data_IF_279676930449
#
_entry.id   IF_279676930449
#
_cell.length_a   1.000
_cell.length_b   1.000
_cell.length_c   1.000
_cell.angle_alpha   90.00
_cell.angle_beta   90.00
_cell.angle_gamma   90.00
#
_symmetry.space_group_name_H-M   'P 1'
#
loop_
_entity.id
_entity.type
_entity.pdbx_description
1 polymer ?
#
# COMPACT_ATOMS: atom_id res chain seq x y z
N UNK A 1 27.62 52.24 -20.49
CA UNK A 1 26.71 51.47 -19.90
C UNK A 1 27.10 49.41 -20.32
N UNK A 2 27.55 49.02 -19.34
CA UNK A 2 28.07 47.64 -19.41
C UNK A 2 27.04 47.25 -18.69
N UNK A 3 26.09 46.06 -19.10
CA UNK A 3 25.57 45.09 -18.40
C UNK A 3 26.46 43.90 -17.96
N UNK A 4 26.74 43.44 -16.63
CA UNK A 4 27.13 42.60 -16.30
C UNK A 4 26.26 41.08 -15.97
N UNK A 5 26.30 40.43 -16.67
CA UNK A 5 25.63 39.33 -16.81
C UNK A 5 26.14 38.47 -15.78
N UNK A 6 25.44 37.81 -14.64
CA UNK A 6 26.63 36.86 -13.86
C UNK A 6 26.23 35.80 -14.13
N UNK A 7 26.96 34.46 -14.42
CA UNK A 7 26.68 33.25 -14.44
C UNK A 7 27.04 32.66 -13.01
N UNK A 8 25.96 32.00 -13.10
CA UNK A 8 25.60 31.17 -12.21
C UNK A 8 26.19 29.45 -12.35
N UNK A 9 27.85 29.55 -12.24
CA UNK A 9 28.01 28.03 -12.17
C UNK A 9 27.59 27.35 -10.94
N UNK A 10 26.81 26.39 -11.74
CA UNK A 10 26.48 25.24 -10.84
C UNK A 10 27.71 24.32 -10.72
N UNK A 11 28.36 24.51 -9.34
CA UNK A 11 29.72 23.22 -9.00
C UNK A 11 29.16 22.26 -9.04
N UNK A 12 29.05 21.36 -10.24
CA UNK A 12 28.36 19.88 -9.56
C UNK A 12 29.82 19.04 -9.15
N UNK A 13 29.12 18.85 -7.95
CA UNK A 13 29.84 17.37 -7.32
C UNK A 13 30.72 16.58 -8.05
N UNK A 14 32.24 16.90 -7.56
CA UNK A 14 32.88 15.79 -8.40
C UNK A 14 32.72 14.03 -8.04
N UNK A 15 33.04 13.23 -8.66
CA UNK A 15 32.90 11.83 -9.10
C UNK A 15 33.28 11.26 -7.32
N UNK A 16 34.53 12.24 -7.26
CA UNK A 16 35.45 11.56 -6.40
C UNK A 16 34.44 11.69 -4.99
N UNK A 17 34.11 12.83 -4.87
CA UNK A 17 33.16 13.40 -3.82
C UNK A 17 32.36 12.79 -3.74
N UNK A 18 31.02 12.57 -4.56
CA UNK A 18 30.12 11.42 -5.12
C UNK A 18 30.50 10.34 -4.25
N UNK A 19 31.37 9.61 -4.60
CA UNK A 19 31.91 8.16 -3.74
C UNK A 19 32.27 8.38 -2.44
N UNK A 20 33.22 9.26 -2.09
CA UNK A 20 33.55 9.13 -0.17
C UNK A 20 31.92 9.38 -0.16
N UNK A 21 31.03 10.39 -0.56
CA UNK A 21 29.54 10.63 0.34
C UNK A 21 28.95 9.51 0.07
N UNK A 22 29.19 8.49 -1.24
CA UNK A 22 28.44 7.05 -0.68
C UNK A 22 29.30 6.02 0.10
N UNK A 23 30.61 6.25 0.06
CA UNK A 23 31.04 5.27 1.43
C UNK A 23 30.91 5.70 2.76
N UNK A 24 30.50 7.20 2.95
CA UNK A 24 30.37 7.71 4.46
C UNK A 24 28.87 7.47 4.53
N UNK A 25 27.95 7.01 3.63
CA UNK A 25 26.51 6.93 4.05
C UNK A 25 26.79 5.37 4.19
N UNK A 26 27.64 4.38 3.21
CA UNK A 26 27.83 2.85 3.67
C UNK A 26 28.16 2.82 5.62
N UNK A 27 29.16 3.55 6.03
CA UNK A 27 29.84 3.81 6.98
C UNK A 27 28.74 4.07 8.00
N UNK A 28 27.58 4.97 7.52
CA UNK A 28 26.92 5.05 8.34
C UNK A 28 25.47 4.43 8.87
N UNK A 29 25.67 3.44 8.10
CA UNK A 29 24.11 2.75 7.97
C UNK A 29 24.84 1.45 8.83
N UNK A 30 25.95 0.99 8.91
CA UNK A 30 26.74 0.26 10.05
C UNK A 30 27.03 0.86 11.21
N UNK A 31 27.34 2.19 11.73
CA UNK A 31 26.82 2.74 12.92
C UNK A 31 25.39 3.27 13.08
N UNK A 32 24.42 3.14 12.64
CA UNK A 32 23.59 3.19 13.04
C UNK A 32 22.53 1.71 13.87
N UNK A 33 23.33 0.84 13.33
CA UNK A 33 23.08 -0.13 14.63
C UNK A 33 23.66 -0.26 15.36
N UNK A 34 24.58 0.54 15.94
CA UNK A 34 25.39 0.95 17.25
C UNK A 34 24.66 2.13 17.81
N UNK A 35 24.29 2.99 16.79
CA UNK A 35 23.83 4.28 17.94
C UNK A 35 22.17 4.55 18.49
N UNK A 36 21.38 3.40 17.92
CA UNK A 36 19.99 3.05 18.74
C UNK A 36 20.45 3.09 20.14
N UNK A 37 20.53 3.89 20.88
CA UNK A 37 20.46 3.98 22.16
C UNK A 37 19.41 3.85 22.49
N UNK A 38 18.52 3.08 22.85
CA UNK A 38 17.21 2.72 23.09
C UNK A 38 16.50 4.12 24.22
N UNK A 39 15.80 4.74 23.45
CA UNK A 39 14.94 5.81 23.93
C UNK A 39 13.78 4.93 24.45
N UNK A 40 14.25 4.93 25.67
CA UNK A 40 12.72 4.17 26.27
C UNK A 40 11.34 4.17 25.55
N UNK A 41 11.27 3.70 24.60
CA UNK A 41 9.93 3.54 23.84
C UNK A 41 9.49 2.58 24.96
N UNK A 42 8.40 2.88 26.02
CA UNK A 42 7.84 1.77 26.85
C UNK A 42 7.36 1.00 25.79
N UNK A 43 7.81 -0.39 26.06
CA UNK A 43 7.46 -1.54 24.49
C UNK A 43 5.70 -1.65 26.01
N UNK A 44 4.77 -1.85 25.43
CA UNK A 44 3.49 -1.60 25.46
C UNK A 44 3.46 -3.12 24.98
N UNK A 45 3.47 -3.86 26.79
CA UNK A 45 2.97 -4.97 26.85
C UNK A 45 1.82 -5.75 25.91
N UNK A 46 1.95 -6.33 24.95
CA UNK A 46 1.10 -7.38 24.05
C UNK A 46 0.57 -8.20 24.76
N UNK A 47 -0.44 -8.18 24.92
CA UNK A 47 -0.89 -9.58 25.70
C UNK A 47 -1.27 -10.69 24.36
N UNK A 48 -0.27 -11.67 24.17
CA UNK A 48 -1.28 -12.66 23.45
C UNK A 48 -2.41 -12.92 23.26
N UNK A 49 -2.54 -12.89 22.24
CA UNK A 49 -4.30 -13.11 22.00
C UNK A 49 -5.39 -12.31 21.88
N UNK A 50 -4.39 -10.90 22.50
CA UNK A 50 -5.90 -9.72 22.60
C UNK A 50 -5.36 -8.92 21.47
N UNK A 51 -5.65 -7.95 20.56
CA UNK A 51 -5.58 -6.99 19.70
C UNK A 51 -5.26 -5.64 20.06
N UNK A 52 -4.39 -4.90 19.81
CA UNK A 52 -4.31 -3.68 19.94
C UNK A 52 -5.28 -2.68 20.47
N UNK A 53 -5.30 -2.18 21.58
CA UNK A 53 -6.40 -0.96 21.88
C UNK A 53 -6.69 -0.08 20.73
N UNK A 54 -7.93 -0.15 20.42
CA UNK A 54 -7.83 1.31 19.42
C UNK A 54 -7.76 2.80 19.18
N UNK A 55 -7.31 2.62 18.21
CA UNK A 55 -6.92 4.19 17.89
C UNK A 55 -8.26 5.36 18.05
N UNK A 56 -9.05 4.66 17.59
CA UNK A 56 -10.22 5.52 17.47
C UNK A 56 -10.97 5.66 19.04
N UNK A 57 -11.17 7.22 18.95
CA UNK A 57 -11.77 7.86 20.24
C UNK A 57 -13.23 7.71 20.26
N UNK A 58 -13.63 7.83 19.00
CA UNK A 58 -15.60 7.54 18.88
C UNK A 58 -16.21 6.85 19.25
N UNK A 59 -16.95 6.20 19.98
CA UNK A 59 -17.74 4.96 20.05
C UNK A 59 -17.00 3.44 20.41
N UNK A 60 -15.38 3.48 20.67
CA UNK A 60 -15.35 2.35 20.88
C UNK A 60 -15.32 1.33 19.95
N UNK A 61 -15.33 1.15 18.43
CA UNK A 61 -15.16 0.15 17.97
C UNK A 61 -13.46 0.78 17.06
N UNK A 62 -12.81 -0.12 16.42
CA UNK A 62 -11.96 -0.08 15.39
C UNK A 62 -12.14 0.31 13.99
N UNK A 63 -11.51 0.88 13.28
CA UNK A 63 -11.87 1.98 12.40
C UNK A 63 -10.72 1.51 11.44
N UNK A 64 -11.23 0.87 10.19
CA UNK A 64 -10.33 0.50 8.96
C UNK A 64 -10.56 1.68 7.83
N UNK A 65 -9.46 2.21 7.43
CA UNK A 65 -9.57 2.49 5.87
C UNK A 65 -9.68 2.04 4.88
N UNK A 66 -10.03 1.95 3.40
CA UNK A 66 -9.72 1.22 2.60
C UNK A 66 -10.13 1.87 1.17
N UNK A 67 -9.43 2.26 0.38
CA UNK A 67 -9.09 3.40 -0.45
C UNK A 67 -9.89 2.88 -1.64
N UNK A 68 -10.10 1.93 -1.92
CA UNK A 68 -10.62 1.17 -3.04
C UNK A 68 -12.14 -0.23 -2.52
N UNK A 69 -12.94 0.30 -2.70
CA UNK A 69 -13.94 -0.61 -2.00
C UNK A 69 -14.68 -1.30 -2.98
N UNK A 70 -13.92 -1.21 -4.47
CA UNK A 70 -14.95 -1.50 -5.76
C UNK A 70 -14.17 -2.93 -6.02
N UNK A 71 -13.39 -3.26 -6.37
CA UNK A 71 -12.26 -4.05 -7.08
C UNK A 71 -11.71 -4.87 -6.34
N UNK A 72 -11.79 -5.58 -6.78
CA UNK A 72 -10.29 -7.40 -5.92
C UNK A 72 -10.74 -7.63 -4.70
N UNK A 73 -10.19 -7.20 -3.62
CA UNK A 73 -9.74 -7.30 -2.43
C UNK A 73 -10.90 -6.64 -1.64
N UNK A 74 -10.75 -5.42 -1.76
CA UNK A 74 -11.43 -3.90 -0.93
C UNK A 74 -13.15 -4.78 -1.12
N UNK A 75 -13.81 -5.07 -1.53
CA UNK A 75 -15.09 -5.65 -1.15
C UNK A 75 -15.05 -6.90 -0.52
N UNK A 76 -14.82 -7.86 -0.37
CA UNK A 76 -14.61 -8.86 0.90
C UNK A 76 -13.76 -8.35 2.03
N UNK A 77 -12.77 -7.53 1.95
CA UNK A 77 -12.32 -7.04 3.26
C UNK A 77 -13.24 -6.15 4.00
N UNK A 78 -13.60 -5.35 3.16
CA UNK A 78 -14.50 -4.77 3.83
C UNK A 78 -15.56 -5.24 4.40
N UNK A 79 -16.53 -6.19 4.02
CA UNK A 79 -17.40 -7.39 4.78
C UNK A 79 -16.67 -8.28 5.88
N UNK A 80 -15.69 -8.70 6.06
CA UNK A 80 -15.18 -9.30 6.87
C UNK A 80 -14.63 -8.52 8.00
N UNK A 81 -14.37 -7.21 7.72
CA UNK A 81 -14.21 -6.25 9.07
C UNK A 81 -15.16 -5.80 9.65
N UNK A 82 -16.55 -5.52 8.64
CA UNK A 82 -17.88 -4.87 9.01
C UNK A 82 -18.63 -6.22 10.14
N UNK A 83 -18.43 -8.07 9.63
CA UNK A 83 -18.39 -8.78 10.41
C UNK A 83 -18.00 -8.69 12.15
N UNK A 84 -16.38 -8.41 12.11
CA UNK A 84 -15.80 -8.40 12.87
C UNK A 84 -16.05 -6.77 13.97
N UNK A 85 -16.91 -5.68 13.68
CA UNK A 85 -17.30 -4.90 14.44
C UNK A 85 -16.59 -3.35 14.34
N UNK A 86 -15.56 -3.65 12.96
CA UNK A 86 -14.90 -2.48 12.85
C UNK A 86 -15.90 -1.55 12.28
N UNK A 87 -15.69 -0.18 12.26
CA UNK A 87 -16.60 0.92 11.58
C UNK A 87 -15.29 0.98 10.28
N UNK A 88 -15.90 1.97 9.22
CA UNK A 88 -15.14 1.94 7.95
C UNK A 88 -15.12 3.10 7.22
N UNK A 89 -14.11 3.35 6.57
CA UNK A 89 -14.01 4.73 5.96
C UNK A 89 -13.65 4.11 4.48
N UNK A 90 -14.25 4.52 3.65
CA UNK A 90 -14.05 3.80 2.40
C UNK A 90 -14.24 4.92 1.55
N UNK A 91 -13.48 4.33 0.43
CA UNK A 91 -13.66 5.44 -1.04
C UNK A 91 -14.35 4.12 -2.37
N UNK A 92 -15.11 4.48 -3.50
CA UNK A 92 -15.39 3.87 -4.37
C UNK A 92 -16.54 2.52 -3.86
N UNK A 93 -17.30 2.36 -3.14
CA UNK A 93 -17.57 0.88 -2.73
C UNK A 93 -18.79 0.34 -4.01
N UNK A 94 -18.37 -1.10 -3.83
CA UNK A 94 -19.25 -1.75 -5.13
C UNK A 94 -20.78 -1.47 -5.03
N UNK A 95 -21.87 -1.98 -5.40
CA UNK A 95 -23.11 -1.77 -5.37
C UNK A 95 -23.63 -2.65 -4.09
N UNK A 96 -24.22 -2.01 -3.08
CA UNK A 96 -24.86 -2.68 -2.40
C UNK A 96 -23.84 -2.89 -1.04
N UNK A 97 -22.37 -3.06 -1.16
CA UNK A 97 -21.78 -2.82 -0.37
C UNK A 97 -22.07 -2.47 1.44
N UNK A 98 -22.54 -1.02 0.98
CA UNK A 98 -22.11 0.11 2.05
C UNK A 98 -23.39 -0.86 3.05
N UNK A 99 -24.62 -0.89 2.38
CA UNK A 99 -26.01 -1.40 3.24
C UNK A 99 -25.31 -3.04 4.09
N UNK A 100 -24.54 -4.09 2.95
CA UNK A 100 -24.13 -5.28 3.67
C UNK A 100 -23.32 -5.13 4.91
N UNK A 101 -22.65 -4.06 4.88
CA UNK A 101 -21.52 -3.11 5.53
C UNK A 101 -22.50 -2.92 7.44
N UNK A 102 -23.36 -2.18 6.93
CA UNK A 102 -24.35 -1.36 7.94
C UNK A 102 -24.79 -2.53 8.83
N UNK A 103 -25.73 -3.55 7.72
CA UNK A 103 -26.09 -4.50 8.37
C UNK A 103 -25.94 -5.65 9.47
N UNK A 104 -24.11 -5.44 9.15
CA UNK A 104 -23.78 -6.33 10.02
C UNK A 104 -23.36 -5.09 11.35
N UNK A 105 -23.90 -3.78 11.87
CA UNK A 105 -23.21 -2.69 12.39
C UNK A 105 -22.43 -2.02 12.69
N UNK A 106 -21.50 -2.12 11.28
CA UNK A 106 -20.83 -1.11 10.75
C UNK A 106 -21.52 0.34 11.19
N UNK A 107 -20.68 1.02 11.28
CA UNK A 107 -20.72 2.39 10.64
C UNK A 107 -19.80 2.89 9.36
N UNK A 108 -20.59 3.47 8.51
CA UNK A 108 -19.68 3.35 7.21
C UNK A 108 -19.63 4.75 6.46
N UNK A 109 -18.50 5.27 6.55
CA UNK A 109 -18.40 6.57 5.61
C UNK A 109 -17.57 6.44 4.47
N UNK A 110 -18.83 6.76 3.51
CA UNK A 110 -17.80 6.77 2.07
C UNK A 110 -17.49 8.45 1.55
N UNK A 111 -15.87 8.41 1.51
CA UNK A 111 -15.48 9.54 0.87
C UNK A 111 -15.70 9.79 -0.64
N UNK A 112 -16.32 10.47 -1.14
CA UNK A 112 -16.14 10.77 -2.60
C UNK A 112 -14.98 11.65 -3.26
N UNK A 113 -15.02 11.26 -4.72
CA UNK A 113 -13.99 11.99 -5.25
C UNK A 113 -12.37 11.88 -5.13
N UNK A 114 -12.73 9.89 -4.72
CA UNK A 114 -11.48 9.16 -5.26
C UNK A 114 -11.80 8.08 -6.38
N UNK A 115 -11.21 8.08 -7.02
CA UNK A 115 -11.56 7.33 -8.33
C UNK A 115 -10.07 7.03 -8.51
N UNK A 116 -10.24 5.64 -9.43
CA UNK A 116 -8.68 4.54 -9.97
C UNK A 116 -9.20 5.22 -11.07
N UNK A 117 -7.79 5.47 -11.91
CA UNK A 117 -7.41 6.30 -13.75
C UNK A 117 -8.78 7.07 -13.94
N UNK A 118 -9.51 8.16 -13.12
CA UNK A 118 -10.09 9.40 -13.68
C UNK A 118 -8.96 10.63 -13.18
N UNK A 119 -9.51 11.66 -13.25
CA UNK A 119 -9.46 12.95 -12.44
C UNK A 119 -8.65 13.16 -11.61
N UNK A 120 -9.87 11.94 -10.65
CA UNK A 120 -9.55 12.30 -9.25
C UNK A 120 -8.93 10.84 -8.55
N UNK A 121 -8.16 10.56 -9.30
CA UNK A 121 -7.63 8.98 -8.77
C UNK A 121 -6.57 9.34 -7.73
N UNK A 122 -6.24 8.08 -6.75
CA UNK A 122 -5.24 7.54 -5.63
C UNK A 122 -4.03 8.03 -6.30
N UNK A 123 -3.72 8.50 -7.54
CA UNK A 123 -2.42 9.21 -7.83
C UNK A 123 -2.17 10.48 -7.17
N UNK A 124 -3.08 11.26 -6.55
CA UNK A 124 -3.20 12.45 -6.44
C UNK A 124 -3.08 12.58 -5.23
N UNK A 125 -1.92 13.96 -4.65
CA UNK A 125 -1.08 13.99 -3.11
C UNK A 125 -2.21 13.47 -1.86
N UNK A 126 -3.36 14.42 -2.08
CA UNK A 126 -4.73 14.61 -1.58
C UNK A 126 -5.82 13.28 -0.88
N UNK A 127 -5.32 12.32 -2.28
CA UNK A 127 -6.57 11.20 -1.96
C UNK A 127 -6.82 9.86 -0.71
N UNK A 128 -5.45 9.69 -0.32
CA UNK A 128 -5.30 9.39 1.09
C UNK A 128 -5.96 10.23 1.85
N UNK A 129 -5.26 11.82 2.25
CA UNK A 129 -5.71 12.38 3.06
C UNK A 129 -7.28 12.67 3.34
N UNK A 130 -7.73 12.51 1.98
CA UNK A 130 -9.33 13.03 2.68
C UNK A 130 -9.89 11.43 3.43
N UNK A 131 -9.28 10.62 3.24
CA UNK A 131 -9.83 9.20 3.71
C UNK A 131 -9.62 9.54 5.44
N UNK A 132 -8.39 9.78 5.40
CA UNK A 132 -7.35 10.07 6.64
C UNK A 132 -8.46 11.18 7.41
N UNK A 133 -8.93 11.98 6.94
CA UNK A 133 -9.24 13.23 7.62
C UNK A 133 -10.90 13.32 7.57
N UNK A 134 -11.67 12.26 7.10
CA UNK A 134 -12.68 11.86 7.11
C UNK A 134 -12.63 10.59 8.47
N UNK A 135 -11.94 9.88 8.65
CA UNK A 135 -11.79 8.83 9.77
C UNK A 135 -11.62 9.81 11.36
N UNK A 136 -10.70 10.70 11.22
CA UNK A 136 -10.46 11.75 12.39
C UNK A 136 -11.52 12.42 12.83
N UNK A 137 -12.53 13.31 11.70
CA UNK A 137 -13.33 13.98 11.85
C UNK A 137 -14.62 13.02 12.73
N UNK A 138 -14.75 11.97 11.59
CA UNK A 138 -16.24 11.07 12.65
C UNK A 138 -15.66 10.48 13.29
N UNK A 139 -14.83 9.41 13.24
CA UNK A 139 -14.11 8.70 14.67
C UNK A 139 -13.02 9.19 15.21
N UNK A 140 -12.53 10.04 15.37
CA UNK A 140 -11.01 10.68 16.03
C UNK A 140 -9.91 9.93 15.93
N UNK A 141 -9.67 9.02 14.57
CA UNK A 141 -8.86 8.48 14.47
C UNK A 141 -8.78 6.87 13.42
N UNK A 142 -8.18 6.29 13.06
CA UNK A 142 -8.42 4.63 12.58
C UNK A 142 -7.06 3.78 12.98
N UNK A 143 -7.31 2.57 13.32
CA UNK A 143 -6.33 1.70 13.63
C UNK A 143 -5.74 0.68 12.29
N UNK A 144 -6.00 1.13 11.02
CA UNK A 144 -5.64 0.01 10.01
C UNK A 144 -6.15 0.61 8.60
N UNK A 145 -5.34 0.71 7.49
CA UNK A 145 -5.50 0.80 6.47
C UNK A 145 -4.89 0.33 5.12
N UNK A 146 -6.10 -0.15 4.50
CA UNK A 146 -5.59 -1.23 3.32
C UNK A 146 -5.88 -0.47 1.93
N UNK A 147 -4.52 -0.24 1.66
CA UNK A 147 -4.25 0.50 -0.14
C UNK A 147 -4.07 0.11 -0.99
N UNK A 148 -4.99 0.10 -1.97
CA UNK A 148 -4.41 -0.20 -3.59
C UNK A 148 -4.07 0.58 -3.86
N UNK A 149 -3.06 0.73 -4.75
CA UNK A 149 -2.67 1.31 -6.20
C UNK A 149 -2.00 0.67 -7.30
N UNK A 150 -2.87 1.44 -8.35
CA UNK A 150 -2.24 0.30 -9.82
C UNK A 150 -2.10 1.17 -10.92
N UNK A 151 -1.16 1.41 -11.33
CA UNK A 151 -1.47 2.23 -12.61
C UNK A 151 -0.95 0.80 -14.07
N UNK A 152 -1.55 -0.43 -14.28
CA UNK A 152 -1.23 -1.40 -14.95
C UNK A 152 -1.39 -1.08 -16.51
N UNK A 153 0.10 -1.08 -16.96
CA UNK A 153 0.40 -0.98 -18.72
C UNK A 153 1.28 -1.91 -18.98
N UNK A 154 0.86 -2.87 -20.17
CA UNK A 154 2.24 -3.08 -20.58
C UNK A 154 3.65 -2.84 -21.53
N UNK A 155 4.48 -3.10 -21.56
CA UNK A 155 5.45 -2.20 -22.81
C UNK A 155 6.78 -2.95 -22.13
N UNK A 156 7.35 -3.50 -23.27
CA UNK A 156 8.70 -3.74 -23.76
C UNK A 156 9.89 -3.29 -24.14
N UNK A 157 10.74 -3.34 -23.08
CA UNK A 157 11.93 -2.26 -23.27
C UNK A 157 12.32 -1.57 -24.35
N UNK A 158 12.17 -2.11 -25.43
CA UNK A 158 11.91 -1.08 -27.05
C UNK A 158 11.10 -0.30 -27.28
N UNK A 159 9.59 -0.29 -26.77
CA UNK A 159 8.80 0.51 -26.82
C UNK A 159 8.38 1.27 -25.70
N UNK A 160 8.29 0.77 -24.58
CA UNK A 160 8.15 2.08 -23.37
C UNK A 160 8.69 3.05 -23.58
N UNK A 161 7.86 4.13 -23.30
CA UNK A 161 7.78 5.46 -23.55
C UNK A 161 8.29 6.41 -21.87
N UNK A 162 9.12 7.60 -22.04
CA UNK A 162 9.16 8.74 -20.56
C UNK A 162 7.94 8.52 -19.87
N UNK A 163 6.93 8.44 -21.27
CA UNK A 163 5.61 8.98 -20.85
C UNK A 163 4.59 7.52 -20.07
N UNK A 164 5.01 6.86 -20.19
CA UNK A 164 4.70 5.63 -20.04
C UNK A 164 4.88 5.05 -18.86
N UNK A 165 6.61 5.82 -18.59
CA UNK A 165 7.57 5.20 -17.06
C UNK A 165 6.86 6.27 -16.52
N UNK A 166 6.48 7.21 -16.92
CA UNK A 166 5.99 8.74 -15.87
C UNK A 166 4.55 7.89 -15.16
N UNK A 167 3.78 8.08 -15.88
CA UNK A 167 2.52 7.31 -15.48
C UNK A 167 2.94 6.07 -14.50
N UNK A 168 3.74 4.86 -15.03
CA UNK A 168 3.82 4.21 -13.99
C UNK A 168 4.42 4.78 -12.40
N UNK A 169 5.56 4.95 -12.71
CA UNK A 169 5.73 6.05 -11.85
C UNK A 169 5.21 6.84 -10.39
N UNK A 170 4.21 7.22 -10.96
CA UNK A 170 3.10 8.50 -10.24
C UNK A 170 1.75 7.09 -9.65
N UNK A 171 1.28 6.42 -10.46
CA UNK A 171 0.61 5.01 -10.02
C UNK A 171 0.76 4.11 -8.82
N UNK A 172 2.00 3.58 -9.03
CA UNK A 172 2.79 2.54 -8.88
C UNK A 172 3.76 3.22 -7.28
N UNK A 173 4.24 4.33 -7.85
CA UNK A 173 5.32 4.19 -6.62
C UNK A 173 4.94 5.94 -5.33
N UNK A 174 4.64 7.14 -6.45
CA UNK A 174 4.45 8.23 -5.80
C UNK A 174 3.43 8.15 -4.76
N UNK A 175 1.93 7.24 -5.48
CA UNK A 175 0.72 6.91 -4.80
C UNK A 175 1.15 6.03 -3.43
N UNK A 176 2.08 5.59 -3.56
CA UNK A 176 2.51 4.54 -2.19
C UNK A 176 3.02 5.73 -0.99
N UNK A 177 4.04 6.87 -2.18
CA UNK A 177 4.52 7.45 -1.11
C UNK A 177 3.77 8.80 -0.44
N UNK A 178 2.72 9.39 -1.36
CA UNK A 178 1.76 9.58 -0.85
C UNK A 178 0.80 9.34 0.52
N UNK A 179 0.36 8.23 0.46
CA UNK A 179 -0.80 7.34 1.06
C UNK A 179 0.05 7.14 2.69
N UNK A 180 1.11 6.58 2.30
CA UNK A 180 2.22 6.29 3.54
C UNK A 180 2.31 7.94 4.62
N UNK A 181 2.90 9.07 4.11
CA UNK A 181 2.94 10.13 4.36
C UNK A 181 1.53 10.44 5.25
N UNK A 182 0.14 10.44 4.54
CA UNK A 182 -0.69 10.79 5.23
C UNK A 182 -1.01 9.89 6.17
N UNK A 183 -1.01 8.30 6.24
CA UNK A 183 -1.41 7.59 6.98
C UNK A 183 -0.37 7.66 7.97
N UNK A 184 1.00 7.20 8.35
CA UNK A 184 2.01 7.37 9.21
C UNK A 184 1.89 8.13 10.30
N UNK A 185 1.56 9.92 10.39
CA UNK A 185 1.98 10.47 11.51
C UNK A 185 1.15 10.49 12.56
N UNK A 186 -0.45 10.14 12.17
CA UNK A 186 -1.26 9.85 13.28
C UNK A 186 -1.65 9.01 14.12
N UNK A 187 -1.01 7.24 13.26
CA UNK A 187 -0.73 6.01 13.68
C UNK A 187 0.41 6.22 14.55
N UNK A 188 1.26 6.81 14.16
CA UNK A 188 2.56 6.76 14.93
C UNK A 188 2.65 7.67 16.29
N UNK A 189 1.72 8.52 16.30
CA UNK A 189 1.67 9.88 17.09
C UNK A 189 0.55 8.96 18.17
N UNK A 190 -0.61 7.82 17.78
CA UNK A 190 -1.26 6.88 18.56
C UNK A 190 -0.36 5.98 19.20
N UNK A 191 0.76 5.99 18.72
CA UNK A 191 1.43 4.54 19.44
C UNK A 191 1.02 3.03 18.58
N UNK A 192 0.49 3.02 17.43
CA UNK A 192 -0.35 1.75 17.37
C UNK A 192 -1.30 1.76 15.40
N UNK A 193 -0.77 0.71 14.89
CA UNK A 193 -1.59 0.95 13.85
C UNK A 193 -1.03 0.19 13.13
N UNK A 194 -1.34 -0.71 11.85
CA UNK A 194 -1.22 -1.64 10.27
C UNK A 194 -1.82 -0.53 9.50
N UNK A 195 -0.65 -1.04 8.11
CA UNK A 195 -0.57 -0.45 7.00
C UNK A 195 -0.60 -1.61 5.87
N UNK A 196 -1.17 -1.69 5.19
CA UNK A 196 -1.09 -2.78 4.01
C UNK A 196 -1.25 -2.56 2.89
N UNK A 197 -0.34 -2.28 2.21
CA UNK A 197 -0.70 -1.96 0.81
C UNK A 197 -0.23 -2.76 -0.44
N UNK A 198 -1.37 -2.85 -1.18
CA UNK A 198 -1.43 -3.60 -2.38
C UNK A 198 -0.09 -3.45 -3.78
N UNK A 199 0.67 -4.57 -3.53
CA UNK A 199 1.42 -4.04 -5.06
C UNK A 199 1.07 -5.43 -5.87
N UNK A 200 2.06 -5.98 -6.41
CA UNK A 200 2.54 -7.18 -7.28
C UNK A 200 2.94 -8.41 -7.45
N UNK A 201 2.66 -9.47 -7.19
CA UNK A 201 3.75 -10.21 -6.91
C UNK A 201 4.62 -10.41 -8.15
N UNK A 202 3.91 -9.90 -9.18
CA UNK A 202 5.23 -9.61 -10.80
C UNK A 202 6.69 -8.77 -10.05
N UNK A 203 6.30 -8.03 -8.89
CA UNK A 203 7.75 -7.18 -8.45
C UNK A 203 8.77 -8.19 -8.00
N UNK A 204 8.64 -9.47 -7.88
CA UNK A 204 9.76 -10.47 -7.61
C UNK A 204 10.68 -11.32 -8.86
N UNK A 205 9.78 -10.70 -9.90
CA UNK A 205 10.59 -11.25 -11.06
C UNK A 205 10.55 -10.42 -11.97
N UNK A 206 11.24 -10.02 -13.15
CA UNK A 206 11.06 -9.14 -14.22
C UNK A 206 9.86 -10.04 -15.73
N UNK A 207 9.54 -9.39 -15.82
CA UNK A 207 8.31 -9.92 -17.06
C UNK A 207 8.79 -8.79 -18.58
N UNK A 208 8.63 -9.77 -19.43
CA UNK A 208 9.07 -9.16 -20.81
C UNK A 208 7.77 -7.91 -20.95
N UNK A 209 7.10 -8.26 -21.17
CA UNK A 209 5.49 -7.05 -21.29
C UNK A 209 5.49 -6.49 -20.44
N UNK A 210 5.87 -5.95 -19.11
CA UNK A 210 5.22 -5.36 -18.12
C UNK A 210 6.70 -4.10 -17.68
N UNK A 211 7.90 -4.38 -18.43
CA UNK A 211 8.78 -4.24 -17.79
C UNK A 211 9.01 -3.08 -16.75
N UNK A 212 8.28 -1.63 -17.19
CA UNK A 212 8.07 -0.92 -16.60
C UNK A 212 7.33 -0.80 -15.17
N UNK A 213 6.22 -1.91 -15.44
CA UNK A 213 5.35 -1.54 -14.45
C UNK A 213 5.64 -2.61 -13.10
N UNK A 214 6.41 -4.16 -13.49
CA UNK A 214 7.29 -4.85 -12.56
C UNK A 214 7.98 -4.37 -11.73
N UNK A 215 9.77 -2.88 -12.42
CA UNK A 215 10.46 -2.29 -11.86
C UNK A 215 9.57 -1.49 -10.89
N UNK A 216 8.57 -0.24 -11.11
CA UNK A 216 7.76 0.00 -10.01
C UNK A 216 7.66 -0.07 -8.88
N UNK A 217 6.54 -1.75 -9.10
CA UNK A 217 5.93 -2.56 -8.06
C UNK A 217 7.70 -2.89 -7.13
N UNK A 218 8.45 -3.40 -7.44
CA UNK A 218 9.85 -3.78 -7.08
C UNK A 218 10.50 -2.12 -5.94
N UNK A 219 10.35 -1.37 -6.49
CA UNK A 219 10.58 -0.14 -5.88
C UNK A 219 9.33 0.38 -4.94
N UNK A 220 8.33 0.12 -4.53
CA UNK A 220 6.88 0.55 -3.88
C UNK A 220 7.43 -0.75 -2.64
N UNK A 221 8.16 -2.01 -3.28
CA UNK A 221 8.48 -2.89 -2.11
C UNK A 221 9.62 -2.41 -0.96
N UNK A 222 10.23 -1.96 -1.64
CA UNK A 222 11.19 -1.25 -1.15
C UNK A 222 10.96 0.11 -0.43
N UNK A 223 10.37 1.05 -1.54
CA UNK A 223 9.87 1.83 -0.35
C UNK A 223 9.53 1.65 1.31
N UNK A 224 8.39 0.51 1.07
CA UNK A 224 7.60 -0.32 2.40
C UNK A 224 8.41 -0.63 2.95
N UNK A 225 9.29 -1.31 2.83
CA UNK A 225 10.03 -1.56 3.79
C UNK A 225 11.23 -0.39 4.68
N UNK A 226 11.45 0.92 3.97
CA UNK A 226 12.01 1.66 4.36
C UNK A 226 10.95 2.32 5.38
N UNK A 227 9.75 2.08 5.18
CA UNK A 227 8.69 3.26 6.20
C UNK A 227 8.60 2.00 7.11
N UNK A 228 8.40 1.06 7.10
CA UNK A 228 8.12 0.09 8.00
C UNK A 228 9.40 0.00 8.76
N UNK A 229 10.62 0.36 8.84
CA UNK A 229 12.08 0.82 9.88
C UNK A 229 11.62 2.15 10.31
N UNK A 230 10.98 2.99 9.54
CA UNK A 230 10.31 4.48 10.39
C UNK A 230 9.67 4.04 11.25
N UNK A 231 8.58 3.43 11.02
CA UNK A 231 7.34 3.09 11.78
C UNK A 231 7.27 1.89 13.14
N UNK A 232 7.88 1.43 12.91
CA UNK A 232 8.22 0.17 13.97
C UNK A 232 8.64 0.50 15.45
N UNK A 233 9.16 1.75 15.54
CA UNK A 233 10.05 1.98 17.13
C UNK A 233 8.55 2.76 17.37
N UNK A 234 7.57 3.28 16.37
CA UNK A 234 6.47 4.06 17.12
C UNK A 234 5.22 3.10 17.21
N UNK A 235 5.37 1.77 17.02
CA UNK A 235 4.25 0.62 17.07
C UNK A 235 3.09 0.80 15.81
N UNK A 236 4.18 0.93 14.48
CA UNK A 236 3.15 0.71 13.57
C UNK A 236 3.51 -0.12 13.01
N UNK A 237 3.14 -1.07 11.97
CA UNK A 237 3.05 -1.77 11.29
C UNK A 237 3.10 -1.67 9.86
N UNK A 238 3.93 -1.82 8.75
CA UNK A 238 3.52 -1.86 7.43
C UNK A 238 4.45 -2.86 6.34
N UNK A 239 3.32 -3.11 5.57
CA UNK A 239 3.47 -4.34 4.96
C UNK A 239 3.44 -4.09 3.55
N UNK A 240 3.73 -4.82 2.18
CA UNK A 240 3.63 -4.99 1.36
C UNK A 240 2.56 -6.00 0.96
N UNK A 241 1.81 -6.00 0.26
CA UNK A 241 0.85 -7.58 -0.37
C UNK A 241 0.98 -7.45 -1.87
N UNK A 242 1.62 -8.41 -2.19
CA UNK A 242 1.53 -8.45 -3.91
C UNK A 242 0.84 -9.86 -4.49
N UNK A 243 -0.11 -9.41 -5.24
CA UNK A 243 -0.94 -10.54 -5.65
C UNK A 243 -0.72 -10.60 -7.08
N UNK A 244 -1.33 -11.67 -7.90
CA UNK A 244 -1.52 -11.89 -9.97
C UNK A 244 -2.74 -13.00 -9.61
N UNK A 245 -3.05 -12.45 -10.91
CA UNK A 245 -4.43 -13.65 -11.28
C UNK A 245 -5.00 -13.69 -10.28
N UNK A 246 -6.01 -12.48 -10.05
CA UNK A 246 -7.62 -12.51 -9.29
C UNK A 246 -8.33 -12.76 -9.73
N UNK A 247 -9.88 -13.34 -9.96
CA UNK A 247 -11.04 -13.60 -10.49
C UNK A 247 -11.77 -12.52 -9.62
N UNK A 248 -12.00 -11.00 -10.43
CA UNK A 248 -12.54 -10.09 -10.02
C UNK A 248 -14.27 -10.09 -11.47
N UNK A 249 -15.05 -10.03 -11.03
CA UNK A 249 -15.99 -8.85 -11.97
C UNK A 249 -15.28 -8.41 -13.41
N UNK A 250 -15.55 -8.48 -14.12
CA UNK A 250 -15.15 -8.54 -15.79
C UNK A 250 -13.87 -9.08 -15.89
N UNK A 251 -13.27 -9.77 -15.27
CA UNK A 251 -12.24 -10.44 -15.42
C UNK A 251 -11.54 -11.03 -16.66
N UNK A 252 -12.82 -11.83 -17.10
CA UNK A 252 -12.39 -12.83 -18.29
C UNK A 252 -12.62 -11.79 -19.56
N UNK A 253 -12.92 -10.28 -19.31
CA UNK A 253 -13.24 -9.41 -20.32
C UNK A 253 -11.68 -8.98 -20.43
N UNK A 254 -11.25 -8.01 -19.27
CA UNK A 254 -9.78 -8.02 -18.77
C UNK A 254 -8.96 -8.66 -19.22
N UNK A 255 -8.78 -10.18 -19.32
CA UNK A 255 -7.57 -10.69 -19.76
C UNK A 255 -7.98 -11.48 -21.30
N UNK A 256 -9.16 -10.70 -21.98
CA UNK A 256 -9.76 -10.58 -23.49
C UNK A 256 -9.98 -12.37 -23.51
N UNK A 257 -10.83 -12.52 -22.99
CA UNK A 257 -12.19 -13.49 -22.97
C UNK A 257 -11.92 -14.99 -22.75
N UNK A 258 -12.67 -15.97 -22.06
CA UNK A 258 -12.66 -17.06 -21.85
C UNK A 258 -11.33 -17.92 -21.95
N UNK A 259 -11.25 -18.70 -23.26
CA UNK A 259 -9.83 -19.12 -23.90
C UNK A 259 -8.57 -18.72 -23.29
N UNK A 260 -8.49 -17.43 -23.39
CA UNK A 260 -7.12 -16.33 -22.73
C UNK A 260 -6.73 -16.65 -21.09
N UNK A 261 -8.08 -16.59 -20.36
CA UNK A 261 -8.03 -16.71 -19.27
C UNK A 261 -8.00 -18.06 -18.71
N UNK A 262 -8.46 -18.97 -19.33
CA UNK A 262 -7.61 -20.39 -19.28
C UNK A 262 -6.25 -21.17 -19.33
N UNK A 263 -5.73 -19.99 -20.62
CA UNK A 263 -4.14 -20.34 -21.27
C UNK A 263 -3.36 -20.07 -19.70
N UNK A 264 -4.32 -18.36 -19.59
CA UNK A 264 -2.93 -17.66 -18.05
C UNK A 264 -3.48 -18.69 -16.89
N UNK A 265 -4.48 -19.17 -16.75
CA UNK A 265 -4.53 -20.16 -15.93
C UNK A 265 -3.90 -21.61 -15.77
N UNK A 266 -3.66 -22.08 -16.43
CA UNK A 266 -3.10 -23.09 -16.96
C UNK A 266 -1.41 -23.05 -16.98
N UNK A 267 -1.17 -21.52 -16.43
CA UNK A 267 0.31 -21.53 -16.34
C UNK A 267 0.32 -21.09 -14.85
N UNK A 268 -0.61 -20.93 -14.15
CA UNK A 268 -0.50 -20.86 -12.64
C UNK A 268 -0.12 -22.17 -12.09
N UNK A 269 0.79 -22.21 -11.17
CA UNK A 269 0.96 -24.03 -10.25
C UNK A 269 -0.21 -24.05 -9.67
N UNK A 270 -1.33 -23.78 -9.45
CA UNK A 270 -2.47 -24.05 -8.87
C UNK A 270 -3.58 -24.22 -9.54
N UNK A 271 -3.62 -23.87 -10.86
CA UNK A 271 -4.40 -24.41 -12.27
C UNK A 271 -5.63 -23.31 -11.80
N UNK A 272 -5.48 -22.28 -11.60
CA UNK A 272 -7.01 -21.43 -11.61
C UNK A 272 -6.14 -20.43 -10.87
N UNK A 273 -7.03 -19.16 -11.00
CA UNK A 273 -7.26 -17.62 -10.57
C UNK A 273 -7.53 -17.67 -8.99
N UNK A 274 -7.02 -16.81 -8.24
CA UNK A 274 -7.09 -16.50 -6.93
C UNK A 274 -8.49 -15.77 -6.24
N UNK A 275 -9.41 -16.14 -5.77
CA UNK A 275 -10.51 -15.77 -5.42
C UNK A 275 -10.51 -14.23 -4.50
N UNK A 276 -10.60 -12.99 -4.57
CA UNK A 276 -10.35 -12.29 -3.60
C UNK A 276 -10.97 -12.06 -2.03
N UNK A 277 -11.83 -13.10 -2.03
CA UNK A 277 -11.97 -13.97 -0.59
C UNK A 277 -10.59 -14.50 0.39
N UNK A 278 -9.85 -15.14 -0.75
CA UNK A 278 -9.14 -15.76 -0.29
C UNK A 278 -7.90 -15.20 0.11
N UNK A 279 -7.72 -13.54 -0.93
CA UNK A 279 -6.56 -12.60 -0.83
C UNK A 279 -6.82 -11.77 0.31
N UNK A 280 -8.58 -11.44 0.81
CA UNK A 280 -9.20 -10.98 2.61
C UNK A 280 -8.63 -11.65 3.21
N UNK A 281 -8.56 -13.39 3.20
CA UNK A 281 -8.30 -13.62 4.45
C UNK A 281 -7.20 -13.89 5.29
N UNK A 282 -6.36 -13.62 3.95
CA UNK A 282 -4.78 -13.45 4.29
C UNK A 282 -4.35 -12.25 4.58
N UNK A 283 -5.28 -11.35 4.38
CA UNK A 283 -4.92 -9.74 4.54
C UNK A 283 -5.28 -9.39 5.45
N UNK A 284 -6.66 -10.13 6.63
CA UNK A 284 -6.79 -9.85 7.35
C UNK A 284 -6.21 -10.05 8.97
N UNK A 285 -5.27 -10.77 9.03
CA UNK A 285 -3.96 -10.87 10.08
C UNK A 285 -3.33 -9.65 9.96
N UNK A 286 -3.01 -8.80 8.81
CA UNK A 286 -2.11 -8.06 9.20
C UNK A 286 -2.54 -6.28 8.76
N UNK A 287 -4.12 -6.78 9.60
CA UNK A 287 -4.96 -5.18 9.55
C UNK A 287 -5.78 -5.47 10.90
N UNK A 288 -5.89 -6.60 11.58
CA UNK A 288 -6.64 -6.73 12.18
C UNK A 288 -6.39 -6.58 14.15
N UNK A 289 -5.00 -5.95 14.38
CA UNK A 289 -4.45 -5.62 15.20
C UNK A 289 -3.43 -6.76 16.54
N UNK A 290 -3.93 -7.88 15.78
CA UNK A 290 -3.28 -9.30 16.96
C UNK A 290 -1.86 -9.14 16.32
N UNK A 291 -1.53 -9.37 14.61
CA UNK A 291 -0.22 -9.45 14.26
C UNK A 291 0.34 -8.54 14.68
N UNK A 292 1.33 -8.16 15.51
CA UNK A 292 2.06 -6.53 15.29
C UNK A 292 3.48 -7.00 15.54
N UNK A 293 3.94 -7.91 14.63
CA UNK A 293 5.62 -8.33 14.51
C UNK A 293 5.95 -8.66 13.38
N UNK A 294 4.93 -8.62 12.18
CA UNK A 294 5.07 -8.77 11.31
C UNK A 294 5.10 -7.24 10.44
N UNK A 295 5.88 -7.00 9.87
CA UNK A 295 6.54 -5.56 9.60
C UNK A 295 7.98 -5.90 8.47
N UNK A 296 7.72 -4.55 7.45
CA UNK A 296 8.53 -4.42 6.40
C UNK A 296 8.39 -5.74 5.32
N UNK A 297 7.55 -6.46 5.43
CA UNK A 297 7.38 -7.65 4.55
C UNK A 297 6.68 -6.96 2.93
N UNK A 298 7.44 -8.23 2.41
CA UNK A 298 6.65 -8.01 0.71
C UNK A 298 5.85 -10.08 0.82
N UNK A 299 4.30 -9.50 1.45
CA UNK A 299 3.80 -11.06 1.18
C UNK A 299 2.84 -11.38 0.08
N UNK A 300 3.76 -12.22 -0.71
CA UNK A 300 3.48 -12.60 -1.89
C UNK A 300 2.68 -13.74 -2.27
N UNK A 301 1.55 -13.90 -3.39
CA UNK A 301 -0.13 -14.26 -3.50
C UNK A 301 -0.24 -14.67 -4.75
N UNK A 302 0.23 -15.63 -5.25
CA UNK A 302 0.03 -15.77 -6.78
C UNK A 302 -0.12 -17.12 -7.07
N UNK A 303 -0.37 -18.51 -6.10
CA UNK A 303 -0.53 -19.58 -6.30
C UNK A 303 0.58 -20.54 -7.16
N UNK A 304 1.81 -20.10 -6.43
CA UNK A 304 3.26 -20.55 -6.98
C UNK A 304 3.78 -20.23 -8.25
N UNK A 305 3.08 -18.89 -8.50
CA UNK A 305 3.88 -18.65 -10.34
C UNK A 305 4.81 -17.86 -10.21
N UNK A 306 5.50 -17.12 -8.95
CA UNK A 306 6.54 -16.49 -8.67
C UNK A 306 7.66 -16.81 -8.14
N UNK A 307 7.73 -18.46 -7.80
CA UNK A 307 8.69 -19.14 -7.18
C UNK A 307 9.19 -20.81 -7.91
#
# INVERSE_FOLDING_TARGET
>A
MTSETKDHETQGMDRRDFLRAGAAGIAAAGTIAAGLTAGTASAKTIVPGEPLKTNATKGGKRVIIINDALLQIGPPLARNFAKQGYNLVIAQPAEGLVKECEDHGAKVIVVPGIEQHGPNDERRPDSTQKLVDAAMEEFGGFDSAYIRTAQHMPGDIFKITAEDMQLLYEGNFLAVVYALQSLMPPLMEKGAGQILILTSASSEQGLTDFIGYTAMRAAANTLIQGAAMTAAPKGVCVNAFGTNFLNYPDAVESYGGPEKMAAVASNIPVGRFGEPEEMAHLAMPLLDGYNMFTTGQSIMVAGGYNV
#
